data_IF_852743753653
#
_entry.id   IF_852743753653
#
_cell.length_a   1.000
_cell.length_b   1.000
_cell.length_c   1.000
_cell.angle_alpha   90.00
_cell.angle_beta   90.00
_cell.angle_gamma   90.00
#
_symmetry.space_group_name_H-M   'P 1'
#
loop_
_entity.id
_entity.type
_entity.pdbx_description
1 polymer ?
#
# COMPACT_ATOMS: atom_id res chain seq x y z
N UNK A 1 -6.91 4.29 1.11
CA UNK A 1 -7.55 3.62 -0.22
C UNK A 1 -7.34 4.61 -1.19
N UNK A 2 -6.51 4.30 -2.30
CA UNK A 2 -6.54 5.76 -3.48
C UNK A 2 -7.73 5.33 -4.00
N UNK A 3 -8.59 6.44 -4.61
CA UNK A 3 -9.21 6.56 -5.87
C UNK A 3 -8.73 7.67 -7.29
N UNK A 4 -9.14 7.58 -8.02
CA UNK A 4 -9.17 8.38 -9.06
C UNK A 4 -9.14 9.82 -9.26
N UNK A 5 -10.30 10.80 -8.41
CA UNK A 5 -9.47 11.75 -7.79
C UNK A 5 -8.84 12.03 -7.35
N UNK A 6 -7.70 11.55 -6.70
CA UNK A 6 -6.42 11.51 -6.17
C UNK A 6 -5.63 11.48 -6.47
N UNK A 7 -5.37 10.75 -7.89
CA UNK A 7 -4.78 10.74 -9.37
C UNK A 7 -4.80 12.18 -10.17
N UNK A 8 -5.95 12.71 -9.90
CA UNK A 8 -6.29 13.99 -10.85
C UNK A 8 -5.83 15.22 -9.97
N UNK A 9 -6.03 15.13 -8.83
CA UNK A 9 -5.56 15.97 -7.79
C UNK A 9 -3.91 16.11 -7.45
N UNK A 10 -3.17 15.05 -8.06
CA UNK A 10 -1.35 15.30 -8.32
C UNK A 10 -1.31 16.25 -9.36
N UNK A 11 -1.19 17.60 -9.38
CA UNK A 11 -0.96 18.13 -9.92
C UNK A 11 0.37 18.05 -10.85
N UNK A 12 1.60 17.16 -10.27
CA UNK A 12 2.96 16.52 -10.70
C UNK A 12 2.49 15.41 -11.93
N UNK A 13 1.17 14.89 -12.08
CA UNK A 13 1.11 13.74 -13.28
C UNK A 13 0.18 14.84 -14.36
N UNK A 14 -0.01 15.96 -13.83
CA UNK A 14 -0.94 16.90 -15.05
C UNK A 14 -2.13 15.83 -15.93
N UNK A 15 -2.54 14.91 -15.31
CA UNK A 15 -3.42 14.09 -15.71
C UNK A 15 -5.03 14.76 -15.65
N UNK A 16 -5.86 14.75 -16.89
CA UNK A 16 -7.05 15.42 -17.35
C UNK A 16 -8.02 14.10 -17.19
N UNK A 17 -9.25 14.32 -16.87
CA UNK A 17 -10.55 12.71 -16.90
C UNK A 17 -10.99 13.85 -18.17
N UNK A 18 -11.55 12.52 -19.61
CA UNK A 18 -12.02 13.11 -20.72
C UNK A 18 -12.76 12.44 -20.95
N UNK A 19 -13.51 11.49 -20.77
CA UNK A 19 -14.49 10.44 -20.29
C UNK A 19 -14.93 9.92 -18.96
N UNK A 20 -16.20 9.57 -19.14
CA UNK A 20 -16.72 8.87 -17.24
C UNK A 20 -18.07 9.51 -16.72
N UNK A 21 -18.53 8.62 -16.13
CA UNK A 21 -20.01 8.78 -15.31
C UNK A 21 -19.64 9.88 -14.05
N UNK A 22 -20.38 10.11 -13.45
CA UNK A 22 -20.99 11.07 -12.14
C UNK A 22 -19.81 10.29 -11.36
N UNK A 23 -19.64 8.66 -11.23
CA UNK A 23 -19.16 7.80 -9.86
C UNK A 23 -17.90 7.33 -10.96
N UNK A 24 -17.16 8.45 -11.70
CA UNK A 24 -15.82 8.26 -12.06
C UNK A 24 -14.32 8.71 -11.03
N UNK A 25 -14.68 9.88 -10.64
CA UNK A 25 -13.92 9.78 -9.27
C UNK A 25 -13.59 9.30 -7.66
N UNK A 26 -14.50 8.57 -7.45
CA UNK A 26 -14.78 7.53 -6.40
C UNK A 26 -14.45 6.38 -6.77
N UNK A 27 -14.25 5.85 -8.14
CA UNK A 27 -13.76 4.37 -8.39
C UNK A 27 -12.06 4.33 -7.97
N UNK A 28 -11.97 3.38 -7.15
CA UNK A 28 -11.00 3.01 -6.27
C UNK A 28 -9.70 2.12 -7.48
N UNK A 29 -8.61 2.40 -6.82
CA UNK A 29 -7.51 2.20 -7.85
C UNK A 29 -6.28 1.48 -7.19
N UNK A 30 -6.20 0.20 -7.06
CA UNK A 30 -5.54 -0.61 -6.36
C UNK A 30 -4.01 -1.29 -7.14
N UNK A 31 -3.91 -1.09 -8.29
CA UNK A 31 -2.74 -0.99 -8.84
C UNK A 31 -2.66 -0.25 -10.65
N UNK A 32 -0.88 -0.07 -11.03
CA UNK A 32 -1.21 0.83 -12.29
C UNK A 32 -0.83 -0.22 -13.40
N UNK A 33 -0.64 -0.44 -14.65
CA UNK A 33 0.13 -1.02 -15.23
C UNK A 33 -0.02 -0.70 -17.24
N UNK A 34 1.25 -0.52 -17.89
CA UNK A 34 1.63 -0.24 -19.20
C UNK A 34 1.55 -1.09 -20.28
N UNK A 35 0.50 -0.99 -20.76
CA UNK A 35 0.40 -2.29 -21.58
C UNK A 35 -0.23 -1.92 -23.07
N UNK A 36 0.67 -3.00 -23.98
CA UNK A 36 0.00 -1.97 -25.87
C UNK A 36 0.19 -3.51 -26.13
N UNK A 37 -0.78 -4.63 -25.67
CA UNK A 37 -0.33 -6.45 -26.32
C UNK A 37 -2.54 -6.29 -26.35
N UNK A 38 -2.68 -7.85 -26.97
CA UNK A 38 -3.85 -8.18 -27.22
C UNK A 38 -4.53 -8.75 -26.08
N UNK A 39 -5.80 -8.18 -26.09
CA UNK A 39 -6.59 -8.77 -24.82
C UNK A 39 -5.63 -8.48 -23.14
N UNK A 40 -5.36 -7.28 -23.26
CA UNK A 40 -4.66 -6.88 -21.78
C UNK A 40 -5.03 -7.12 -20.81
N UNK A 41 -6.44 -6.85 -20.15
CA UNK A 41 -7.19 -7.45 -19.26
C UNK A 41 -6.58 -8.88 -18.53
N UNK A 42 -6.20 -9.80 -19.70
CA UNK A 42 -5.53 -10.83 -19.22
C UNK A 42 -4.50 -10.56 -18.87
N UNK A 43 -3.92 -9.81 -18.70
CA UNK A 43 -2.27 -9.51 -18.05
C UNK A 43 -2.63 -8.47 -16.20
N UNK A 44 -4.16 -7.91 -16.37
CA UNK A 44 -4.59 -6.77 -15.59
C UNK A 44 -5.68 -7.31 -14.34
N UNK A 45 -5.32 -6.89 -13.27
CA UNK A 45 -6.36 -7.19 -11.96
C UNK A 45 -7.53 -6.44 -12.33
N UNK A 46 -8.92 -6.85 -11.36
CA UNK A 46 -9.91 -5.77 -11.34
C UNK A 46 -9.10 -4.55 -10.77
N UNK A 47 -9.58 -3.25 -10.08
CA UNK A 47 -9.39 -2.03 -9.99
C UNK A 47 -8.37 -1.58 -10.59
N UNK A 48 -7.46 -1.93 -11.87
CA UNK A 48 -6.14 -1.14 -11.90
C UNK A 48 -6.38 0.02 -12.80
N UNK A 49 -5.40 0.73 -13.26
CA UNK A 49 -5.38 1.60 -14.10
C UNK A 49 -4.17 1.04 -15.34
N UNK A 50 -4.91 0.80 -16.44
CA UNK A 50 -4.61 0.50 -17.62
C UNK A 50 -3.45 1.71 -18.23
N UNK A 51 -2.89 1.57 -18.92
CA UNK A 51 -2.07 3.09 -19.21
C UNK A 51 -1.51 2.45 -20.69
N UNK A 52 -2.07 3.19 -21.55
CA UNK A 52 -1.31 2.89 -23.63
C UNK A 52 -0.61 3.86 -23.71
N UNK A 53 0.12 3.95 -24.68
CA UNK A 53 1.17 4.72 -25.89
C UNK A 53 -0.30 4.74 -27.16
N UNK A 54 -1.31 3.62 -26.76
CA UNK A 54 -2.10 3.41 -27.78
C UNK A 54 -1.85 3.19 -29.39
N UNK A 55 -0.57 2.38 -29.27
CA UNK A 55 -0.44 1.85 -30.87
C UNK A 55 -0.92 1.01 -31.46
N UNK A 56 -1.52 -0.08 -30.94
CA UNK A 56 -2.86 -0.70 -31.35
C UNK A 56 -3.91 0.09 -32.09
N UNK A 57 -4.22 1.01 -31.53
CA UNK A 57 -5.59 2.25 -31.54
C UNK A 57 -5.49 2.88 -32.86
N UNK A 58 -4.27 3.12 -33.32
CA UNK A 58 -4.04 3.54 -34.75
C UNK A 58 -4.77 3.57 -35.80
N UNK A 59 -5.90 3.98 -36.35
CA UNK A 59 -6.59 3.61 -37.87
C UNK A 59 -7.83 2.89 -37.53
N UNK A 60 -7.98 2.17 -36.70
CA UNK A 60 -8.79 1.47 -36.38
C UNK A 60 -10.04 1.59 -34.74
N UNK A 61 -10.84 2.93 -35.29
CA UNK A 61 -12.56 2.66 -34.92
C UNK A 61 -12.60 1.78 -33.88
N UNK A 62 -12.48 0.45 -34.46
CA UNK A 62 -12.98 -0.95 -34.08
C UNK A 62 -12.41 -1.46 -32.51
N UNK A 63 -11.45 -1.38 -32.92
CA UNK A 63 -10.22 -1.70 -31.87
C UNK A 63 -10.50 -0.63 -30.78
N UNK A 64 -10.52 0.36 -30.69
CA UNK A 64 -10.50 1.79 -30.31
C UNK A 64 -11.98 1.52 -29.24
N UNK A 65 -12.88 1.08 -29.96
CA UNK A 65 -14.17 0.32 -28.64
C UNK A 65 -14.29 -0.74 -28.37
N UNK A 66 -13.92 -1.12 -29.14
CA UNK A 66 -13.54 -2.67 -28.23
C UNK A 66 -12.50 -3.06 -26.82
N UNK A 67 -11.60 -2.24 -26.99
CA UNK A 67 -10.26 -2.04 -25.76
C UNK A 67 -11.40 -1.28 -24.39
N UNK A 68 -12.42 -0.41 -24.88
CA UNK A 68 -13.22 0.07 -23.90
C UNK A 68 -13.97 -1.10 -23.09
N UNK A 69 -14.69 -1.82 -24.21
CA UNK A 69 -15.84 -2.70 -23.82
C UNK A 69 -15.24 -3.70 -22.83
N UNK A 70 -13.84 -4.34 -23.43
CA UNK A 70 -13.30 -5.27 -22.94
C UNK A 70 -12.30 -4.66 -21.44
N UNK A 71 -12.35 -3.57 -21.39
CA UNK A 71 -11.81 -2.80 -20.05
C UNK A 71 -13.17 -2.86 -18.92
N UNK A 72 -14.03 -2.21 -19.16
CA UNK A 72 -14.99 -2.27 -17.97
C UNK A 72 -15.68 -3.75 -17.86
N UNK A 73 -15.72 -4.32 -18.96
CA UNK A 73 -16.65 -5.78 -18.61
C UNK A 73 -15.57 -6.72 -17.66
N UNK A 74 -14.26 -6.29 -17.51
CA UNK A 74 -13.03 -6.68 -16.91
C UNK A 74 -13.16 -5.95 -15.47
N UNK A 75 -13.84 -5.07 -15.25
CA UNK A 75 -13.74 -4.37 -14.02
C UNK A 75 -12.53 -3.20 -13.56
N UNK A 76 -11.82 -3.08 -14.75
CA UNK A 76 -10.51 -2.23 -14.68
C UNK A 76 -10.88 -0.76 -14.43
N UNK A 77 -10.38 0.35 -13.47
CA UNK A 77 -10.50 1.32 -12.94
C UNK A 77 -10.77 2.32 -13.83
N UNK A 78 -9.61 2.32 -14.84
CA UNK A 78 -9.95 3.43 -15.74
C UNK A 78 -9.09 3.39 -16.71
N UNK A 79 -8.72 3.72 -18.18
CA UNK A 79 -7.83 3.80 -19.05
C UNK A 79 -7.01 5.45 -18.98
N UNK A 80 -5.57 5.23 -19.09
CA UNK A 80 -4.64 6.49 -19.04
C UNK A 80 -4.14 6.19 -20.45
N UNK A 81 -4.37 7.08 -21.57
CA UNK A 81 -4.09 7.49 -23.00
C UNK A 81 -2.96 8.24 -23.15
N UNK A 82 -2.11 7.60 -23.51
CA UNK A 82 -0.87 8.30 -23.72
C UNK A 82 -0.80 9.71 -25.01
N UNK A 83 -0.88 10.68 -24.86
CA UNK A 83 -1.16 11.46 -25.58
C UNK A 83 0.77 11.85 -25.97
N UNK A 84 1.00 12.77 -27.28
CA UNK A 84 2.22 13.25 -28.20
C UNK A 84 3.07 12.51 -29.03
N UNK A 85 2.77 11.03 -28.68
CA UNK A 85 3.82 10.19 -29.41
C UNK A 85 2.57 9.52 -30.30
N UNK A 86 2.03 9.10 -30.11
CA UNK A 86 0.46 7.92 -31.37
C UNK A 86 -0.88 9.33 -31.69
N UNK A 87 -0.99 9.79 -30.80
CA UNK A 87 -1.98 10.33 -30.57
C UNK A 87 -1.89 11.89 -30.11
N UNK A 88 -1.92 12.68 -30.87
CA UNK A 88 -2.10 14.37 -30.07
C UNK A 88 -3.62 14.92 -29.42
N UNK A 89 -4.45 14.45 -29.35
CA UNK A 89 -5.88 14.75 -28.98
C UNK A 89 -6.28 13.14 -28.25
N UNK A 90 -7.01 12.59 -27.77
CA UNK A 90 -7.74 11.56 -27.40
C UNK A 90 -8.83 10.86 -28.39
N UNK A 91 -8.37 9.57 -28.94
CA UNK A 91 -9.04 9.19 -30.08
C UNK A 91 -10.86 9.27 -30.20
N UNK A 92 -11.63 9.65 -30.86
CA UNK A 92 -12.59 10.38 -31.02
C UNK A 92 -13.54 8.81 -31.01
N UNK A 93 -13.73 8.06 -31.54
CA UNK A 93 -14.33 6.46 -31.00
C UNK A 93 -14.18 5.79 -29.60
N UNK A 94 -13.02 6.47 -28.78
CA UNK A 94 -12.58 5.64 -27.88
C UNK A 94 -13.45 6.50 -26.82
N UNK A 95 -13.65 8.04 -27.30
CA UNK A 95 -13.89 9.02 -26.05
C UNK A 95 -15.82 8.55 -26.35
N UNK A 96 -16.21 8.76 -27.28
CA UNK A 96 -17.45 7.95 -27.21
C UNK A 96 -18.24 7.10 -26.74
N UNK A 97 -17.36 5.62 -27.03
CA UNK A 97 -17.28 4.20 -26.36
C UNK A 97 -17.23 4.83 -24.54
N UNK A 98 -16.38 5.54 -24.36
CA UNK A 98 -16.46 5.37 -22.64
C UNK A 98 -16.85 6.66 -22.02
N UNK A 99 -18.07 7.33 -22.79
CA UNK A 99 -19.22 8.00 -22.18
C UNK A 99 -20.40 7.23 -22.57
N UNK A 100 -20.45 6.31 -23.61
CA UNK A 100 -21.64 5.86 -23.57
C UNK A 100 -21.58 4.47 -22.22
N UNK A 101 -20.57 3.43 -21.99
CA UNK A 101 -20.36 3.16 -20.58
C UNK A 101 -20.03 3.78 -19.98
N UNK A 102 -20.11 5.10 -19.64
CA UNK A 102 -19.34 5.62 -17.82
C UNK A 102 -18.15 5.62 -17.61
N UNK A 103 -17.48 4.81 -18.30
CA UNK A 103 -16.37 4.24 -18.34
C UNK A 103 -14.77 5.37 -18.37
N UNK A 104 -14.11 5.55 -16.77
CA UNK A 104 -12.81 6.20 -17.02
C UNK A 104 -11.65 6.58 -17.97
N UNK A 105 -11.98 7.55 -19.03
CA UNK A 105 -10.60 7.74 -19.29
C UNK A 105 -9.98 9.25 -18.72
N UNK A 106 -8.69 9.15 -19.13
CA UNK A 106 -7.74 10.20 -18.46
C UNK A 106 -6.84 10.10 -19.84
N UNK A 107 -6.51 11.51 -20.18
CA UNK A 107 -5.63 12.17 -20.99
C UNK A 107 -4.80 12.20 -20.22
N UNK A 108 -3.01 11.64 -20.66
CA UNK A 108 -1.97 11.65 -19.89
C UNK A 108 -1.06 12.40 -21.15
N UNK A 109 -0.46 13.44 -20.29
CA UNK A 109 0.23 14.38 -21.11
C UNK A 109 1.85 13.64 -21.48
N UNK A 110 2.48 14.30 -22.52
CA UNK A 110 3.63 14.03 -23.38
C UNK A 110 4.78 13.51 -22.03
N UNK A 111 4.86 14.62 -21.19
CA UNK A 111 5.97 15.01 -20.08
C UNK A 111 5.81 14.06 -18.80
N UNK A 112 4.84 13.22 -19.15
CA UNK A 112 4.05 12.61 -17.36
C UNK A 112 4.43 10.96 -18.00
N UNK A 113 5.61 10.54 -17.65
CA UNK A 113 6.46 9.26 -17.70
C UNK A 113 5.23 8.34 -16.64
N UNK A 114 4.53 7.10 -17.87
CA UNK A 114 4.16 5.88 -17.21
C UNK A 114 4.68 5.58 -15.82
N UNK A 115 5.92 5.17 -15.72
CA UNK A 115 6.34 5.37 -14.60
C UNK A 115 6.12 6.00 -13.46
N UNK A 116 5.90 7.18 -13.16
CA UNK A 116 5.61 7.77 -12.65
C UNK A 116 4.29 8.25 -12.12
N UNK A 117 3.66 7.41 -12.76
CA UNK A 117 1.80 7.57 -12.52
C UNK A 117 1.78 5.85 -11.90
N UNK A 118 2.66 4.80 -12.33
CA UNK A 118 2.51 3.52 -11.85
C UNK A 118 3.48 3.65 -10.48
N UNK A 119 4.33 4.40 -10.05
CA UNK A 119 5.04 4.79 -8.87
C UNK A 119 4.03 5.73 -8.06
N UNK A 120 3.47 6.78 -8.48
CA UNK A 120 2.29 7.10 -7.55
C UNK A 120 1.10 6.23 -6.92
N UNK A 121 0.62 5.69 -7.68
CA UNK A 121 -0.45 4.18 -7.06
C UNK A 121 0.52 3.64 -6.52
N UNK A 122 1.45 3.25 -6.56
CA UNK A 122 2.59 2.18 -5.96
C UNK A 122 2.74 2.87 -4.78
N UNK A 123 2.97 4.06 -4.45
CA UNK A 123 3.48 4.93 -2.92
C UNK A 123 2.39 4.51 -2.35
N UNK A 124 1.05 5.04 -2.85
CA UNK A 124 -0.16 5.68 -2.12
C UNK A 124 -0.89 4.22 -1.78
N UNK A 125 -0.53 3.33 -2.79
CA UNK A 125 -1.52 2.19 -2.28
C UNK A 125 0.04 1.42 -0.72
N UNK A 126 1.15 1.54 -0.94
CA UNK A 126 1.99 0.95 0.30
C UNK A 126 1.95 2.21 1.61
N UNK A 127 1.41 3.40 1.44
CA UNK A 127 1.34 4.39 2.30
C UNK A 127 0.07 3.16 3.29
N UNK A 128 -0.89 2.59 2.81
CA UNK A 128 -1.83 2.45 3.65
C UNK A 128 -1.44 1.16 4.59
N UNK A 129 -0.73 0.59 3.72
CA UNK A 129 -0.19 -1.36 4.58
C UNK A 129 1.02 -0.31 5.38
N UNK A 130 1.63 0.37 5.12
CA UNK A 130 2.73 0.49 6.51
C UNK A 130 2.52 1.66 7.56
N UNK A 131 1.26 2.43 7.61
CA UNK A 131 0.46 2.87 8.54
C UNK A 131 -0.15 1.87 9.24
N UNK A 132 -0.53 0.56 8.75
CA UNK A 132 -1.29 -0.32 9.31
C UNK A 132 -0.14 -1.37 10.10
N UNK A 133 1.23 -1.39 9.56
CA UNK A 133 2.25 -2.25 10.09
C UNK A 133 2.31 -1.77 11.36
N UNK A 134 3.08 0.24 11.23
CA UNK A 134 3.15 1.16 12.09
C UNK A 134 2.20 0.84 13.27
N UNK A 135 1.04 0.71 13.23
CA UNK A 135 0.18 0.76 14.40
C UNK A 135 -0.56 -0.55 14.91
N UNK A 136 -0.03 -1.94 13.99
CA UNK A 136 0.11 -2.46 14.94
C UNK A 136 1.89 -2.93 16.03
N UNK A 137 2.70 -2.28 15.54
CA UNK A 137 4.02 -2.11 15.56
C UNK A 137 3.69 -1.68 17.36
N UNK A 138 2.66 -0.66 16.91
CA UNK A 138 2.23 0.30 18.37
C UNK A 138 1.73 -0.26 19.43
N UNK A 139 0.69 -0.33 19.12
CA UNK A 139 -0.08 -1.95 19.63
C UNK A 139 0.98 -2.96 20.41
N UNK A 140 1.57 -3.27 19.82
CA UNK A 140 2.30 -4.38 19.84
C UNK A 140 3.44 -4.22 21.29
N UNK A 141 4.11 -3.17 21.01
CA UNK A 141 4.83 -2.18 22.30
C UNK A 141 4.00 -1.68 23.27
N UNK A 142 2.92 -1.18 23.29
CA UNK A 142 2.24 -0.96 24.41
C UNK A 142 1.83 -2.24 25.11
N UNK A 143 1.44 -3.24 24.75
CA UNK A 143 1.11 -4.59 25.20
C UNK A 143 2.65 -5.24 26.18
N UNK A 144 3.55 -4.85 25.14
CA UNK A 144 4.91 -5.50 25.46
C UNK A 144 5.45 -4.82 26.72
N UNK A 145 5.19 -3.36 26.84
CA UNK A 145 5.45 -2.56 28.21
C UNK A 145 4.88 -2.65 29.27
N UNK A 146 3.68 -3.22 29.21
CA UNK A 146 3.33 -4.02 30.75
C UNK A 146 4.23 -4.86 31.33
N UNK A 147 5.17 -5.22 30.50
CA UNK A 147 5.75 -6.32 31.51
C UNK A 147 6.94 -5.61 32.37
N UNK A 148 6.39 -4.52 32.53
CA UNK A 148 7.50 -3.56 33.54
C UNK A 148 6.80 -2.89 34.77
N UNK A 149 5.31 -3.33 35.01
CA UNK A 149 4.18 -2.96 35.86
C UNK A 149 4.85 -3.71 36.80
N UNK A 150 4.33 -3.62 38.32
CA UNK A 150 4.64 -4.12 39.27
C UNK A 150 3.36 -5.41 39.13
N UNK A 151 2.43 -5.32 38.38
CA UNK A 151 1.45 -6.31 38.03
C UNK A 151 1.32 -6.97 36.39
N UNK A 152 1.80 -7.48 35.79
CA UNK A 152 2.65 -7.66 34.04
C UNK A 152 1.12 -7.78 34.05
N UNK A 153 0.63 -9.32 34.66
CA UNK A 153 -0.76 -9.83 33.63
C UNK A 153 -2.09 -9.04 33.97
N UNK A 154 -2.25 -8.59 35.12
CA UNK A 154 -3.52 -7.32 34.92
C UNK A 154 -2.94 -6.30 34.22
N UNK A 155 -2.36 -5.69 34.58
CA UNK A 155 -1.55 -4.49 33.22
C UNK A 155 -1.74 -4.82 31.51
N UNK A 156 -1.28 -5.68 30.89
CA UNK A 156 -2.01 -6.36 29.80
C UNK A 156 -3.35 -6.69 29.58
N UNK A 157 -3.93 -6.88 30.37
CA UNK A 157 -5.37 -7.34 30.27
C UNK A 157 -6.14 -6.22 30.36
N UNK A 158 -5.69 -5.47 31.29
CA UNK A 158 -6.58 -3.77 31.54
C UNK A 158 -6.07 -3.00 30.08
N UNK A 159 -4.67 -2.92 29.85
CA UNK A 159 -4.44 -2.22 28.35
C UNK A 159 -5.18 -2.59 27.44
N UNK A 160 -5.46 -4.20 26.96
CA UNK A 160 -6.22 -4.76 26.24
C UNK A 160 -7.35 -4.68 26.03
N UNK A 161 -8.29 -4.48 27.50
CA UNK A 161 -9.37 -4.15 27.43
C UNK A 161 -9.78 -2.87 27.09
N UNK A 162 -8.99 -1.82 27.43
CA UNK A 162 -9.01 0.11 27.28
C UNK A 162 -8.80 -0.54 25.50
N UNK A 163 -7.68 -1.18 24.73
CA UNK A 163 -7.83 -0.40 23.14
C UNK A 163 -9.02 -1.24 22.43
N UNK A 164 -9.62 -2.34 22.79
CA UNK A 164 -10.52 -2.91 22.13
C UNK A 164 -12.09 -2.58 22.83
N UNK A 165 -12.17 -1.44 23.63
CA UNK A 165 -13.55 -0.80 23.81
C UNK A 165 -14.31 -1.99 24.68
N UNK A 166 -13.71 -2.82 25.32
CA UNK A 166 -14.20 -4.47 25.91
C UNK A 166 -14.18 -4.75 27.33
N UNK A 167 -14.61 -5.89 27.37
CA UNK A 167 -13.85 -6.55 28.55
C UNK A 167 -13.53 -7.68 28.17
N UNK A 168 -12.18 -7.81 29.27
CA UNK A 168 -11.45 -8.93 28.91
C UNK A 168 -11.12 -9.76 30.02
N UNK A 169 -10.56 -11.34 30.49
CA UNK A 169 -10.02 -11.64 31.44
C UNK A 169 -9.28 -13.03 30.92
N UNK A 170 -8.30 -12.97 32.00
CA UNK A 170 -7.67 -14.44 31.72
C UNK A 170 -8.73 -15.80 32.48
N UNK A 171 -8.72 -16.53 32.57
CA UNK A 171 -9.66 -17.84 33.32
C UNK A 171 -8.42 -18.36 34.66
N UNK A 172 -9.00 -17.81 35.65
CA UNK A 172 -8.08 -18.67 36.62
C UNK A 172 -7.14 -17.14 36.96
N UNK A 173 -7.27 -16.08 36.01
CA UNK A 173 -6.23 -14.84 36.20
C UNK A 173 -7.10 -13.15 36.37
N UNK A 174 -6.35 -12.55 36.01
CA UNK A 174 -6.86 -10.97 35.76
C UNK A 174 -7.93 -10.69 34.83
N UNK A 175 -9.08 -9.91 35.47
CA UNK A 175 -9.77 -9.40 34.59
C UNK A 175 -10.09 -7.65 34.26
N UNK A 176 -10.33 -7.28 33.36
CA UNK A 176 -10.79 -5.62 33.72
C UNK A 176 -11.90 -5.27 32.62
N UNK A 177 -12.59 -4.32 32.69
CA UNK A 177 -13.82 -3.71 31.79
C UNK A 177 -15.06 -4.67 32.40
N UNK A 178 -15.86 -4.71 32.26
CA UNK A 178 -17.33 -5.04 32.34
C UNK A 178 -17.02 -6.57 31.36
N UNK A 179 -17.77 -7.82 32.34
CA UNK A 179 -17.38 -9.31 31.44
C UNK A 179 -18.56 -10.07 32.24
N UNK A 180 -19.25 -10.80 30.95
CA UNK A 180 -19.91 -11.90 31.95
C UNK A 180 -18.94 -12.99 33.12
N UNK A 181 -19.76 -13.39 33.51
CA UNK A 181 -19.99 -14.56 34.53
C UNK A 181 -18.55 -15.50 33.83
N UNK A 182 -17.17 -15.84 34.41
CA UNK A 182 -15.85 -16.44 33.83
C UNK A 182 -16.40 -17.93 33.97
N UNK A 183 -17.31 -18.20 35.07
CA UNK A 183 -17.60 -19.65 34.88
C UNK A 183 -18.34 -20.34 33.34
N UNK A 184 -19.52 -19.36 33.70
CA UNK A 184 -19.92 -19.56 32.11
C UNK A 184 -19.40 -20.05 30.97
N UNK A 185 -18.38 -18.83 31.08
CA UNK A 185 -17.17 -18.68 29.73
C UNK A 185 -16.89 -20.07 29.87
N UNK A 186 -16.28 -20.47 30.82
CA UNK A 186 -15.14 -21.70 31.68
C UNK A 186 -15.45 -22.61 30.23
N UNK A 187 -16.92 -23.00 30.76
CA UNK A 187 -17.82 -24.10 30.37
C UNK A 187 -17.51 -24.17 28.79
N UNK A 188 -17.38 -23.29 27.97
CA UNK A 188 -18.00 -22.97 26.30
C UNK A 188 -16.09 -22.61 26.22
N UNK A 189 -15.40 -22.78 26.53
CA UNK A 189 -14.11 -21.89 25.81
C UNK A 189 -13.78 -22.61 24.62
N UNK A 190 -13.96 -23.74 24.23
CA UNK A 190 -13.71 -24.52 22.94
C UNK A 190 -14.35 -24.05 21.67
N UNK A 191 -15.64 -23.54 22.08
CA UNK A 191 -16.54 -22.95 20.88
C UNK A 191 -15.72 -21.82 20.28
N UNK A 192 -14.48 -20.61 20.94
CA UNK A 192 -13.84 -20.10 20.84
C UNK A 192 -14.71 -18.53 20.12
N UNK A 193 -15.84 -18.76 19.52
CA UNK A 193 -16.52 -17.34 19.78
C UNK A 193 -18.17 -17.88 19.80
N UNK A 194 -19.03 -17.25 20.75
CA UNK A 194 -20.46 -17.35 21.11
C UNK A 194 -20.68 -16.12 21.97
N UNK A 195 -22.02 -16.45 21.84
CA UNK A 195 -23.36 -15.26 22.24
C UNK A 195 -23.57 -15.54 23.92
N UNK A 196 -23.57 -14.97 25.32
CA UNK A 196 -23.59 -15.36 26.46
C UNK A 196 -24.15 -14.36 27.21
N UNK A 197 -25.54 -14.32 27.62
CA UNK A 197 -26.31 -13.08 28.59
C UNK A 197 -26.19 -11.78 27.76
N UNK A 198 -26.53 -11.35 26.28
CA UNK A 198 -25.64 -10.42 25.76
C UNK A 198 -24.33 -10.02 25.19
N UNK A 199 -23.98 -10.78 25.37
CA UNK A 199 -21.86 -10.47 25.61
C UNK A 199 -21.79 -11.54 24.31
N UNK A 200 -20.90 -11.01 23.44
CA UNK A 200 -20.20 -11.59 22.72
C UNK A 200 -19.13 -12.08 22.65
N UNK A 201 -18.52 -12.97 23.27
CA UNK A 201 -17.40 -13.88 23.54
C UNK A 201 -16.37 -14.48 22.39
N UNK A 202 -15.17 -13.73 22.76
CA UNK A 202 -13.89 -14.43 21.95
C UNK A 202 -13.04 -15.13 22.78
N UNK A 203 -12.81 -16.26 22.78
CA UNK A 203 -11.62 -17.12 23.52
C UNK A 203 -10.43 -17.49 22.81
N UNK A 204 -9.75 -17.47 23.38
CA UNK A 204 -8.13 -17.86 22.95
C UNK A 204 -7.15 -18.13 23.96
N UNK A 205 -6.72 -19.48 23.48
CA UNK A 205 -5.76 -20.13 24.69
C UNK A 205 -4.32 -19.34 24.27
N UNK A 206 -3.86 -19.06 25.57
CA UNK A 206 -2.52 -18.72 25.95
C UNK A 206 -1.28 -19.71 26.33
N UNK A 207 -1.72 -20.21 25.43
CA UNK A 207 -0.18 -21.69 26.01
C UNK A 207 -0.47 -22.63 27.34
N UNK A 208 0.50 -21.88 28.48
CA UNK A 208 0.61 -22.35 29.67
C UNK A 208 -0.10 -21.49 30.70
N UNK A 209 -0.48 -20.19 29.96
CA UNK A 209 -1.65 -19.63 30.74
C UNK A 209 -3.21 -19.74 30.96
N UNK A 210 -3.65 -20.76 30.41
CA UNK A 210 -5.19 -21.17 30.11
C UNK A 210 -5.67 -20.29 28.76
N UNK A 211 -6.82 -19.60 29.07
CA UNK A 211 -7.47 -18.89 27.97
C UNK A 211 -7.57 -17.76 28.50
N UNK A 212 -7.72 -16.72 27.57
CA UNK A 212 -7.95 -15.50 26.99
C UNK A 212 -9.14 -15.10 26.84
N UNK A 213 -10.41 -14.66 27.32
CA UNK A 213 -11.94 -14.08 26.72
C UNK A 213 -11.77 -12.77 26.76
N UNK A 214 -12.19 -12.18 25.49
CA UNK A 214 -12.69 -10.93 25.28
C UNK A 214 -14.28 -11.00 24.95
N UNK A 215 -14.66 -9.94 25.25
CA UNK A 215 -16.34 -9.87 25.89
C UNK A 215 -16.88 -8.55 25.60
N UNK A 216 -17.44 -8.40 24.41
CA UNK A 216 -18.26 -7.16 24.39
C UNK A 216 -19.52 -6.64 23.73
N UNK A 217 -20.41 -5.99 24.53
CA UNK A 217 -22.16 -5.76 24.07
C UNK A 217 -22.69 -5.66 22.80
N UNK A 218 -21.49 -4.98 21.81
CA UNK A 218 -21.77 -4.52 20.82
C UNK A 218 -21.16 -6.12 19.51
N UNK A 219 -21.28 -6.27 18.47
CA UNK A 219 -20.79 -7.14 17.56
C UNK A 219 -19.55 -6.24 17.26
N UNK A 220 -18.16 -6.00 17.82
CA UNK A 220 -17.21 -5.33 17.33
C UNK A 220 -16.58 -6.79 16.61
N UNK A 221 -15.93 -6.75 15.41
CA UNK A 221 -16.13 -7.27 14.50
C UNK A 221 -14.28 -7.90 14.28
N UNK A 222 -13.92 -8.11 16.09
CA UNK A 222 -12.46 -9.02 16.26
C UNK A 222 -12.31 -10.43 15.68
N UNK A 223 -13.33 -10.87 15.48
CA UNK A 223 -13.04 -12.13 14.17
C UNK A 223 -12.63 -12.59 13.66
N UNK A 224 -12.00 -11.54 13.33
CA UNK A 224 -10.91 -11.84 12.05
C UNK A 224 -9.36 -11.69 11.87
N UNK A 225 -9.39 -10.90 13.17
CA UNK A 225 -7.92 -10.55 13.49
C UNK A 225 -7.51 -11.35 14.06
N UNK A 226 -8.01 -12.12 15.31
CA UNK A 226 -7.43 -13.30 16.01
C UNK A 226 -7.52 -14.35 15.90
N UNK A 227 -8.89 -15.06 15.38
CA UNK A 227 -8.85 -16.51 15.21
C UNK A 227 -8.28 -17.62 14.58
N UNK A 228 -7.49 -17.26 13.74
CA UNK A 228 -6.48 -18.03 12.98
C UNK A 228 -5.28 -18.13 13.37
N UNK A 229 -4.75 -19.08 13.84
CA UNK A 229 -3.32 -19.39 14.54
C UNK A 229 -2.78 -20.03 12.90
N UNK A 230 -2.13 -18.82 12.01
CA UNK A 230 -1.61 -19.72 10.76
C UNK A 230 -0.56 -21.10 11.53
N UNK A 231 -1.05 -22.04 11.24
CA UNK A 231 -0.23 -23.24 11.13
C UNK A 231 0.87 -22.76 10.51
N UNK A 232 2.06 -23.32 11.36
CA UNK A 232 3.59 -22.52 10.93
C UNK A 232 3.92 -22.79 9.92
N UNK A 233 4.01 -21.86 8.74
CA UNK A 233 4.93 -22.02 7.95
C UNK A 233 6.68 -22.16 7.52
N UNK A 234 6.44 -23.45 7.87
CA UNK A 234 7.40 -24.25 7.76
C UNK A 234 7.02 -24.38 6.09
N UNK A 235 8.09 -23.58 5.15
CA UNK A 235 7.83 -24.12 3.89
C UNK A 235 8.08 -26.24 4.09
N UNK A 236 7.34 -26.89 3.06
CA UNK A 236 7.49 -27.90 2.90
C UNK A 236 9.18 -28.44 2.28
N UNK A 237 9.86 -29.38 2.59
CA UNK A 237 10.79 -28.99 2.13
C UNK A 237 10.94 -30.30 0.79
N UNK A 238 11.22 -29.41 -0.26
CA UNK A 238 11.07 -29.99 -1.60
C UNK A 238 9.87 -29.75 -2.85
N UNK A 239 9.05 -28.69 -2.42
CA UNK A 239 8.33 -28.00 -3.02
C UNK A 239 8.52 -28.05 -4.37
N UNK A 240 10.23 -27.27 -4.95
CA UNK A 240 10.53 -27.24 -6.18
C UNK A 240 10.96 -28.17 -7.02
N UNK A 241 10.97 -29.77 -6.66
CA UNK A 241 10.96 -30.79 -7.30
C UNK A 241 9.99 -31.30 -8.30
N UNK A 242 8.82 -30.63 -8.14
CA UNK A 242 7.46 -31.12 -9.60
C UNK A 242 7.15 -30.51 -11.01
N UNK A 243 7.99 -29.89 -11.00
CA UNK A 243 8.64 -29.35 -12.62
C UNK A 243 8.91 -30.30 -13.55
N UNK A 244 8.43 -30.50 -14.60
CA UNK A 244 8.97 -31.63 -15.53
C UNK A 244 9.96 -30.71 -16.03
N UNK A 245 10.85 -31.87 -16.24
CA UNK A 245 12.14 -31.22 -16.36
C UNK A 245 12.58 -30.98 -17.98
N UNK A 246 11.71 -30.75 -18.78
CA UNK A 246 12.09 -30.86 -20.37
C UNK A 246 12.13 -29.56 -21.04
N UNK A 247 13.43 -29.56 -21.56
CA UNK A 247 13.62 -27.84 -22.25
C UNK A 247 14.03 -26.83 -21.66
N UNK A 248 15.28 -26.63 -21.30
CA UNK A 248 16.11 -25.37 -21.44
C UNK A 248 16.00 -24.30 -21.24
N UNK A 249 15.98 -23.96 -19.92
CA UNK A 249 16.12 -22.38 -19.66
C UNK A 249 17.75 -21.67 -18.84
N UNK A 250 18.39 -20.40 -19.17
CA UNK A 250 19.36 -20.34 -18.49
C UNK A 250 19.35 -19.92 -17.21
N UNK A 251 19.98 -19.89 -16.32
CA UNK A 251 20.47 -19.89 -14.58
C UNK A 251 19.80 -18.78 -14.32
N UNK A 252 18.95 -18.65 -13.27
CA UNK A 252 18.23 -17.65 -12.77
C UNK A 252 19.04 -16.61 -11.67
N UNK A 253 20.60 -17.56 -11.92
CA UNK A 253 21.66 -16.79 -10.73
C UNK A 253 22.36 -14.93 -10.96
N UNK A 254 21.80 -14.91 -12.64
CA UNK A 254 22.25 -13.61 -12.81
C UNK A 254 21.94 -12.56 -13.01
N UNK A 255 20.63 -12.62 -12.65
CA UNK A 255 19.41 -10.93 -12.34
C UNK A 255 19.77 -10.18 -11.46
N UNK A 256 19.55 -11.01 -10.55
CA UNK A 256 19.70 -9.97 -9.04
C UNK A 256 21.37 -9.63 -8.46
N UNK A 257 22.19 -9.61 -8.81
CA UNK A 257 23.25 -9.08 -9.19
C UNK A 257 23.90 -7.42 -10.00
N UNK A 258 23.36 -7.85 -10.76
CA UNK A 258 23.48 -6.48 -11.22
C UNK A 258 22.19 -5.06 -11.92
N UNK A 259 21.56 -5.50 -10.55
CA UNK A 259 20.52 -4.43 -10.63
C UNK A 259 21.01 -3.33 -8.92
N UNK A 260 21.71 -3.90 -8.42
CA UNK A 260 22.41 -3.37 -7.28
C UNK A 260 23.65 -2.64 -7.01
N UNK A 261 24.63 -3.33 -7.90
CA UNK A 261 25.79 -2.63 -8.24
C UNK A 261 25.62 -1.42 -8.93
N UNK A 262 24.59 -1.17 -9.93
CA UNK A 262 24.69 0.60 -11.14
C UNK A 262 24.29 1.76 -10.26
N UNK A 263 23.75 1.32 -8.28
CA UNK A 263 23.47 2.73 -7.68
C UNK A 263 24.49 3.10 -7.07
N UNK A 264 25.50 2.08 -6.28
CA UNK A 264 26.73 2.36 -6.62
C UNK A 264 27.70 3.09 -7.42
N UNK A 265 27.80 3.06 -8.75
CA UNK A 265 28.68 3.45 -10.04
C UNK A 265 27.89 5.17 -10.11
N UNK A 266 26.64 5.25 -9.82
CA UNK A 266 26.40 6.80 -10.64
C UNK A 266 26.67 7.84 -9.47
N UNK A 267 26.83 7.72 -8.49
CA UNK A 267 27.48 8.86 -7.34
C UNK A 267 28.82 9.06 -7.27
N UNK A 268 29.43 8.68 -8.30
CA UNK A 268 31.33 8.95 -8.35
C UNK A 268 31.45 9.95 -9.53
N UNK A 269 30.59 10.11 -10.18
CA UNK A 269 30.73 10.76 -11.68
C UNK A 269 30.23 11.89 -11.92
N UNK A 270 30.13 12.86 -10.79
CA UNK A 270 29.58 14.37 -10.72
C UNK A 270 30.17 15.26 -9.93
N UNK A 271 31.58 15.77 -10.37
CA UNK A 271 31.78 16.70 -9.08
C UNK A 271 33.01 17.77 -10.47
N UNK A 272 32.96 18.43 -10.61
CA UNK A 272 33.64 19.73 -11.47
C UNK A 272 34.90 19.90 -11.51
N UNK A 273 35.95 19.39 -11.87
CA UNK A 273 37.43 19.37 -11.57
C UNK A 273 37.55 20.94 -11.52
N UNK A 274 38.45 21.71 -10.55
CA UNK A 274 38.81 22.80 -10.86
C UNK A 274 40.09 23.18 -11.47
N UNK A 275 39.66 23.90 -12.40
CA UNK A 275 41.11 24.21 -13.12
C UNK A 275 42.81 24.70 -12.03
N UNK A 276 43.76 24.79 -12.83
CA UNK A 276 44.61 24.85 -12.11
C UNK A 276 45.09 26.32 -11.42
N UNK A 277 45.53 26.28 -10.64
CA UNK A 277 46.05 27.73 -10.01
C UNK A 277 47.97 28.00 -10.55
N UNK A 278 47.90 28.63 -11.33
CA UNK A 278 49.09 29.38 -11.84
C UNK A 278 49.13 30.92 -10.66
N UNK A 279 50.52 30.96 -10.07
CA UNK A 279 50.68 31.89 -9.46
C UNK A 279 50.85 33.52 -9.73
N UNK A 280 50.85 34.74 -9.10
CA UNK A 280 51.26 35.39 -9.28
C UNK A 280 50.76 36.48 -7.93
N UNK A 281 51.91 37.65 -7.55
CA UNK A 281 51.82 38.22 -6.39
C UNK A 281 50.82 39.01 -6.28
N UNK A 282 50.64 39.41 -4.78
CA UNK A 282 50.40 41.01 -3.71
C UNK A 282 48.93 41.38 -4.53
N UNK A 283 48.49 42.02 -3.32
CA UNK A 283 48.95 42.82 -2.37
C UNK A 283 48.01 42.51 -0.95
N UNK A 284 48.50 43.18 0.26
CA UNK A 284 47.90 43.46 1.73
C UNK A 284 46.75 44.09 1.87
N UNK A 285 45.43 44.31 2.44
CA UNK A 285 45.34 45.11 3.40
C UNK A 285 43.95 44.16 4.18
N UNK A 286 44.04 43.21 5.57
CA UNK A 286 43.96 44.01 6.85
C UNK A 286 42.28 45.27 6.82
N UNK A 287 42.10 44.93 7.75
CA UNK A 287 41.25 45.73 8.28
C UNK A 287 39.56 44.83 9.01
N UNK A 288 39.85 44.35 9.88
CA UNK A 288 38.64 45.00 11.27
C UNK A 288 38.91 45.97 11.55
N UNK A 289 38.37 46.63 12.47
CA UNK A 289 36.80 46.27 13.65
C UNK A 289 35.84 46.59 13.35
N UNK A 290 34.73 46.97 13.75
CA UNK A 290 34.06 47.12 15.72
C UNK A 290 32.50 46.77 15.60
N UNK A 291 32.29 46.80 17.11
CA UNK A 291 30.88 46.54 17.37
C UNK A 291 30.97 48.00 18.81
N UNK A 292 30.32 48.77 19.24
CA UNK A 292 29.83 48.64 20.02
C UNK A 292 27.84 48.67 20.49
N UNK A 293 26.94 48.44 21.37
CA UNK A 293 27.27 48.53 22.36
C UNK A 293 26.48 49.92 23.30
N UNK A 294 24.83 48.93 23.88
CA UNK A 294 24.11 49.94 24.73
C UNK A 294 23.22 51.16 24.42
N UNK A 295 22.06 51.69 24.89
CA UNK A 295 21.69 52.16 25.56
C UNK A 295 20.50 52.77 23.94
N UNK A 296 19.17 53.50 24.43
CA UNK A 296 18.64 53.25 26.07
C UNK A 296 16.53 53.85 25.82
N UNK A 297 15.80 53.35 26.45
CA UNK A 297 14.40 53.36 27.19
C UNK A 297 14.07 52.90 27.97
#
# INVERSE_FOLDING_TARGET
>A
MLVLADLLAADELGLKLVAGGADALAREVAGAHSIDVEAPTRFLERRWLMLTAGLRLRGSAAAQRALIAELDEAGISALGIGLGLVFQRPPRALVEEARARSFPVLAVPLETAFRDITSFVARSSLSSDLHRYQRLTAIQRHLVDALREPDPRAAMVSRLARMLDAGAFVLDGPSAGTTPDPERVRRRVAEREFEEDGWHVVTVPIAEAGWLAVTARRRVPLARAAARPRRRCSPPPNAWRSWPATRSAPSARRCWTSCWSSRRARRRAAWPRAPPRSASRSRRASWWPTSPFRGSS
#
